data_IF_786451413873
#
_entry.id   IF_786451413873
#
_cell.length_a   1.000
_cell.length_b   1.000
_cell.length_c   1.000
_cell.angle_alpha   90.00
_cell.angle_beta   90.00
_cell.angle_gamma   90.00
#
_symmetry.space_group_name_H-M   'P 1'
#
loop_
_entity.id
_entity.type
_entity.pdbx_description
1 polymer ?
#
# COMPACT_ATOMS: atom_id res chain seq x y z
N UNK A 1 -20.17 -8.42 -10.93
CA UNK A 1 -19.65 -6.92 -10.88
C UNK A 1 -19.48 -6.73 -9.55
N UNK A 2 -18.51 -6.40 -9.28
CA UNK A 2 -17.72 -5.35 -7.94
C UNK A 2 -18.52 -4.73 -7.70
N UNK A 3 -19.54 -4.36 -6.91
CA UNK A 3 -20.37 -2.68 -6.18
C UNK A 3 -18.88 -2.34 -5.77
N UNK A 4 -18.98 -0.99 -6.53
CA UNK A 4 -18.25 -0.12 -6.27
C UNK A 4 -18.48 0.33 -4.92
N UNK A 5 -17.40 -0.28 -3.84
CA UNK A 5 -17.59 0.10 -2.52
C UNK A 5 -16.79 1.65 -2.26
N UNK A 6 -17.41 2.12 -1.35
CA UNK A 6 -16.39 3.42 -1.00
C UNK A 6 -16.14 3.41 0.15
N UNK A 7 -15.39 2.52 0.72
CA UNK A 7 -14.85 2.67 1.96
C UNK A 7 -13.33 2.51 2.11
N UNK A 8 -13.21 3.68 3.38
CA UNK A 8 -11.43 3.16 4.27
C UNK A 8 -12.01 2.90 5.44
N UNK A 9 -10.62 2.49 5.63
CA UNK A 9 -11.09 2.12 7.42
C UNK A 9 -10.82 3.19 7.96
N UNK A 10 -11.42 3.23 9.42
CA UNK A 10 -11.76 3.64 10.30
C UNK A 10 -9.96 3.62 11.43
N UNK A 11 -9.49 3.96 11.82
CA UNK A 11 -8.18 4.13 12.41
C UNK A 11 -8.32 2.89 13.90
N UNK A 12 -9.74 2.76 14.48
CA UNK A 12 -9.96 1.58 14.78
C UNK A 12 -9.93 -0.09 14.15
N UNK A 13 -10.85 -0.02 12.97
CA UNK A 13 -10.58 -1.24 12.38
C UNK A 13 -9.14 -1.45 11.56
N UNK A 14 -8.23 -0.20 11.79
CA UNK A 14 -6.84 -0.40 10.69
C UNK A 14 -5.99 -1.46 12.07
N UNK A 15 -5.77 -0.66 13.63
CA UNK A 15 -5.46 -1.08 14.84
C UNK A 15 -5.84 -2.44 15.30
N UNK A 16 -7.19 -3.16 14.72
CA UNK A 16 -7.93 -4.49 15.37
C UNK A 16 -7.17 -5.31 13.99
N UNK A 17 -7.25 -4.57 12.78
CA UNK A 17 -7.21 -5.92 11.16
C UNK A 17 -5.40 -6.35 11.75
N UNK A 18 -4.30 -5.18 12.04
CA UNK A 18 -2.98 -5.20 12.64
C UNK A 18 -2.65 -5.73 13.35
N UNK A 19 -3.85 -6.01 14.47
CA UNK A 19 -3.73 -6.82 15.90
C UNK A 19 -3.81 -8.08 15.35
N UNK A 20 -4.72 -8.53 14.71
CA UNK A 20 -5.23 -9.95 13.71
C UNK A 20 -4.23 -10.48 12.94
N UNK A 21 -3.82 -9.53 11.74
CA UNK A 21 -2.29 -9.86 11.34
C UNK A 21 -1.24 -10.19 12.00
N UNK A 22 -1.38 -9.79 12.84
CA UNK A 22 0.31 -10.21 14.15
C UNK A 22 -0.23 -11.67 14.79
N UNK A 23 -1.32 -11.51 15.33
CA UNK A 23 -2.11 -13.14 16.20
C UNK A 23 -1.78 -14.16 14.94
N UNK A 24 -1.77 -14.12 14.15
CA UNK A 24 -1.59 -15.09 12.78
C UNK A 24 -0.80 -14.81 11.55
N UNK A 25 0.05 -14.55 12.47
CA UNK A 25 1.68 -13.84 11.54
C UNK A 25 1.88 -15.42 10.75
N UNK A 26 1.92 -16.72 11.08
CA UNK A 26 2.12 -17.70 10.87
C UNK A 26 1.60 -18.01 9.42
N UNK A 27 0.11 -17.57 9.47
CA UNK A 27 -0.46 -17.59 8.29
C UNK A 27 -0.87 -16.42 7.15
N UNK A 28 -0.63 -15.67 7.80
CA UNK A 28 -1.00 -13.97 7.02
C UNK A 28 0.61 -13.91 6.36
N UNK A 29 1.71 -14.19 7.34
CA UNK A 29 3.05 -13.69 6.95
C UNK A 29 3.84 -12.42 6.97
N UNK A 30 5.12 -12.87 7.22
CA UNK A 30 5.62 -10.70 7.53
C UNK A 30 5.96 -10.22 6.46
N UNK A 31 6.25 -10.46 5.06
CA UNK A 31 6.17 -9.72 3.98
C UNK A 31 4.72 -9.49 3.29
N UNK A 32 3.70 -9.93 4.04
CA UNK A 32 2.57 -9.80 4.22
C UNK A 32 2.33 -8.66 5.16
N UNK A 33 3.03 -8.49 5.98
CA UNK A 33 2.64 -7.32 7.17
C UNK A 33 3.05 -6.22 6.73
N UNK A 34 4.23 -6.25 5.84
CA UNK A 34 5.30 -5.38 5.61
C UNK A 34 4.58 -4.45 4.29
N UNK A 35 4.59 -5.33 3.50
CA UNK A 35 3.18 -5.15 2.42
C UNK A 35 2.36 -4.85 2.37
N UNK A 36 1.34 -4.66 3.50
CA UNK A 36 0.02 -4.03 3.66
C UNK A 36 -0.07 -2.67 4.27
N UNK A 37 1.10 -2.65 5.40
CA UNK A 37 1.44 -1.26 5.86
C UNK A 37 1.95 -0.25 4.66
N UNK A 38 3.07 -0.93 3.74
CA UNK A 38 3.32 -0.51 2.74
C UNK A 38 2.33 0.42 1.87
N UNK A 39 1.33 -0.48 1.44
CA UNK A 39 0.50 0.05 0.98
C UNK A 39 -0.52 1.18 1.15
N UNK A 40 -0.57 0.81 2.67
CA UNK A 40 -1.47 2.03 3.67
C UNK A 40 -0.51 3.48 3.85
N UNK A 41 0.31 3.24 3.72
CA UNK A 41 1.40 4.79 4.06
C UNK A 41 1.92 5.47 2.51
N UNK A 42 2.04 4.66 1.21
CA UNK A 42 1.96 4.95 0.35
C UNK A 42 1.23 5.22 -0.79
N UNK A 43 0.11 4.80 -0.59
CA UNK A 43 -1.32 5.26 -1.22
C UNK A 43 -1.65 4.60 -2.72
N UNK A 44 -0.47 3.67 -3.01
CA UNK A 44 -0.13 3.26 -4.46
C UNK A 44 -1.09 2.53 -5.41
N UNK A 45 -1.28 2.08 -6.31
CA UNK A 45 -2.35 1.41 -7.03
C UNK A 45 -1.52 -0.12 -6.52
N UNK A 46 -2.29 -1.09 -6.39
CA UNK A 46 -1.64 -2.56 -6.31
C UNK A 46 -0.90 -3.44 -6.99
N UNK A 47 -0.81 -2.84 -8.34
CA UNK A 47 0.18 -3.30 -9.32
C UNK A 47 1.20 -2.05 -9.12
N UNK A 48 1.21 -1.08 -8.63
CA UNK A 48 2.34 -0.09 -8.32
C UNK A 48 3.71 -0.63 -8.06
N UNK A 49 3.31 -1.09 -6.26
CA UNK A 49 4.13 -1.94 -5.92
C UNK A 49 4.73 -3.18 -5.43
N UNK A 50 3.04 -3.87 -6.51
CA UNK A 50 3.79 -5.61 -6.74
C UNK A 50 4.91 -5.88 -7.74
N UNK A 51 4.85 -4.86 -8.93
CA UNK A 51 5.13 -5.06 -9.99
C UNK A 51 6.85 -4.30 -9.71
N UNK A 52 7.31 -3.12 -8.99
CA UNK A 52 8.29 -2.85 -8.63
C UNK A 52 9.68 -3.34 -8.89
N UNK A 53 10.53 -2.81 -9.20
CA UNK A 53 12.18 -3.40 -9.12
C UNK A 53 12.84 -2.39 -8.03
N UNK A 54 14.21 -2.66 -7.38
CA UNK A 54 14.27 -2.22 -6.62
C UNK A 54 15.32 -0.87 -7.23
N UNK A 55 15.66 -0.77 -8.48
CA UNK A 55 16.33 0.29 -8.82
C UNK A 55 15.85 1.47 -9.26
N UNK A 56 14.26 1.43 -8.84
CA UNK A 56 13.04 2.24 -8.84
C UNK A 56 13.40 3.38 -7.94
N UNK A 57 13.87 2.67 -7.07
CA UNK A 57 14.01 3.41 -4.91
C UNK A 57 15.50 3.53 -4.98
N UNK A 58 15.75 4.73 -4.47
CA UNK A 58 16.62 5.45 -3.89
C UNK A 58 16.27 5.00 -2.15
N UNK A 59 16.56 4.69 -1.49
CA UNK A 59 16.33 4.19 0.07
C UNK A 59 16.83 5.36 0.92
N UNK A 60 18.48 5.67 0.06
CA UNK A 60 19.09 6.86 0.97
C UNK A 60 18.01 8.30 0.88
N UNK A 61 18.05 8.52 -0.18
CA UNK A 61 17.40 10.26 -0.51
C UNK A 61 15.44 9.69 0.26
N UNK A 62 14.86 8.61 0.16
CA UNK A 62 13.67 8.46 0.34
C UNK A 62 12.77 8.96 -0.42
N UNK A 63 12.85 8.12 -1.72
CA UNK A 63 12.39 7.98 -2.88
C UNK A 63 11.76 7.33 -3.60
N UNK A 64 11.20 6.50 -4.00
CA UNK A 64 10.47 5.62 -5.35
C UNK A 64 10.07 6.46 -6.39
N UNK A 65 10.63 6.73 -7.74
CA UNK A 65 10.38 7.10 -8.77
C UNK A 65 9.77 6.06 -9.74
N UNK A 66 8.47 6.01 -10.02
CA UNK A 66 7.70 5.14 -10.80
C UNK A 66 7.92 5.86 -11.90
N UNK A 67 8.51 5.15 -13.45
CA UNK A 67 8.80 5.58 -14.65
C UNK A 67 7.51 5.61 -15.74
N UNK A 68 7.08 6.43 -16.48
CA UNK A 68 6.47 6.84 -17.61
C UNK A 68 5.88 5.39 -18.10
N UNK A 69 6.51 4.60 -18.22
CA UNK A 69 5.92 3.23 -18.76
C UNK A 69 5.33 2.56 -17.94
N UNK A 70 5.39 2.67 -16.85
CA UNK A 70 4.67 1.61 -15.30
C UNK A 70 3.61 2.53 -14.88
N UNK A 71 3.10 3.71 -15.12
CA UNK A 71 2.55 4.87 -14.94
C UNK A 71 0.95 3.76 -15.48
N UNK A 72 -0.07 4.04 -14.68
CA UNK A 72 -1.38 3.42 -15.83
C UNK A 72 -1.77 4.46 -17.05
N UNK A 73 -1.41 5.67 -16.77
CA UNK A 73 -1.85 6.78 -17.45
C UNK A 73 -0.78 8.44 -16.92
N UNK A 74 0.08 8.58 -17.75
CA UNK A 74 0.32 9.89 -17.37
C UNK A 74 1.98 10.19 -17.80
N UNK A 75 1.92 11.10 -16.72
CA UNK A 75 3.90 10.75 -16.77
C UNK A 75 4.38 9.97 -15.36
N UNK A 76 5.62 9.90 -15.43
CA UNK A 76 5.69 8.81 -14.10
C UNK A 76 6.38 9.94 -12.86
N UNK A 77 6.49 9.73 -11.62
CA UNK A 77 6.27 10.43 -10.50
C UNK A 77 7.21 9.50 -9.53
N UNK A 78 7.30 11.06 -8.63
CA UNK A 78 8.70 10.41 -7.35
C UNK A 78 7.31 10.21 -6.69
N UNK A 79 7.38 9.29 -5.74
CA UNK A 79 6.93 9.04 -4.93
C UNK A 79 7.49 9.08 -3.31
N UNK A 80 7.40 9.99 -2.24
CA UNK A 80 8.46 10.34 -1.24
C UNK A 80 8.15 9.31 -0.35
N UNK A 81 9.14 8.88 0.01
CA UNK A 81 9.31 7.47 1.03
C UNK A 81 9.32 8.13 2.63
N UNK A 82 8.51 7.57 3.70
CA UNK A 82 8.84 8.64 5.29
C UNK A 82 9.36 7.14 5.36
N UNK A 83 9.95 8.21 6.55
CA UNK A 83 11.06 6.83 7.55
C UNK A 83 10.43 5.46 7.59
N UNK A 84 9.43 4.68 7.77
CA UNK A 84 8.69 4.05 8.67
C UNK A 84 8.81 2.98 6.85
N UNK A 85 8.39 3.72 6.09
CA UNK A 85 8.11 2.74 4.88
C UNK A 85 9.84 2.12 4.65
N UNK A 86 10.85 3.49 4.53
CA UNK A 86 12.04 3.03 4.04
C UNK A 86 12.83 1.85 4.92
N UNK A 87 12.25 1.93 6.31
CA UNK A 87 12.62 0.44 7.27
C UNK A 87 11.87 -0.54 6.77
N UNK A 88 10.59 -0.85 6.20
CA UNK A 88 9.82 -1.89 6.05
C UNK A 88 10.55 -2.54 4.77
N UNK A 89 10.97 -1.19 3.72
CA UNK A 89 11.40 -1.54 2.52
C UNK A 89 12.86 -2.28 2.81
N UNK A 90 13.89 -1.99 3.79
CA UNK A 90 15.05 -2.50 4.15
C UNK A 90 14.58 -3.77 4.84
N UNK A 91 13.50 -4.16 5.36
CA UNK A 91 13.12 -5.19 6.33
C UNK A 91 12.46 -6.12 4.73
N UNK A 92 12.03 -6.01 3.96
CA UNK A 92 11.71 -6.94 2.68
C UNK A 92 12.96 -6.87 1.76
N UNK A 93 14.09 -6.10 1.61
CA UNK A 93 15.21 -6.59 1.08
C UNK A 93 15.81 -7.46 1.58
N UNK A 94 15.87 -7.49 3.08
CA UNK A 94 16.79 -8.50 3.53
C UNK A 94 16.32 -10.51 3.15
N UNK A 95 14.82 -9.74 3.19
CA UNK A 95 14.31 -11.30 3.05
C UNK A 95 13.97 -11.27 1.22
N UNK A 96 14.24 -10.85 0.40
CA UNK A 96 13.84 -10.83 -0.95
C UNK A 96 15.17 -11.85 -1.58
N UNK A 97 15.99 -12.40 -0.72
CA UNK A 97 17.01 -13.18 -1.12
C UNK A 97 17.56 -13.14 -2.74
N UNK A 98 17.98 -11.97 -2.70
CA UNK A 98 18.37 -11.35 -4.22
C UNK A 98 18.09 -10.96 -4.89
N UNK A 99 16.62 -11.19 -4.82
CA UNK A 99 15.67 -10.36 -5.87
C UNK A 99 16.02 -9.23 -6.45
N UNK A 100 15.49 -8.93 -7.75
CA UNK A 100 15.56 -7.55 -8.53
C UNK A 100 14.63 -6.95 -7.57
N UNK A 101 13.38 -7.17 -7.50
CA UNK A 101 11.74 -7.38 -7.54
C UNK A 101 11.58 -6.67 -5.70
N UNK A 102 11.04 -5.87 -5.64
CA UNK A 102 10.57 -5.82 -4.11
C UNK A 102 9.62 -6.92 -3.54
N UNK A 103 8.77 -7.51 -4.28
CA UNK A 103 7.80 -8.28 -3.64
C UNK A 103 8.07 -9.46 -4.92
N UNK A 104 9.09 -10.40 -4.65
CA UNK A 104 9.45 -11.38 -5.67
C UNK A 104 8.05 -12.56 -5.83
N UNK A 105 8.14 -12.98 -7.17
CA UNK A 105 7.53 -14.36 -6.66
C UNK A 105 8.15 -15.30 -5.77
N UNK A 106 7.66 -15.94 -5.22
CA UNK A 106 7.55 -17.36 -4.24
C UNK A 106 7.56 -18.72 -4.45
N UNK A 107 7.14 -18.68 -5.98
CA UNK A 107 6.58 -20.25 -6.55
C UNK A 107 6.26 -20.07 -7.94
N UNK A 108 6.83 -21.28 -8.75
CA UNK A 108 5.91 -21.42 -9.98
C UNK A 108 5.52 -20.52 -10.98
N UNK A 109 6.04 -18.96 -10.64
CA UNK A 109 5.62 -18.18 -11.49
C UNK A 109 5.95 -17.59 -12.90
N UNK A 110 5.65 -17.09 -13.67
CA UNK A 110 6.09 -17.44 -15.16
C UNK A 110 6.86 -15.43 -15.00
N UNK A 111 6.52 -14.71 -13.86
CA UNK A 111 7.20 -13.22 -13.28
C UNK A 111 7.52 -13.18 -12.18
N UNK A 112 8.84 -12.63 -12.32
CA UNK A 112 9.72 -12.65 -11.25
C UNK A 112 9.49 -12.20 -9.80
N UNK A 113 7.90 -11.48 -9.77
CA UNK A 113 7.40 -10.65 -8.75
C UNK A 113 5.98 -11.35 -8.55
N UNK A 114 5.24 -10.94 -7.74
CA UNK A 114 4.11 -11.17 -7.33
C UNK A 114 2.84 -10.15 -8.56
N UNK A 115 2.10 -11.76 -8.45
CA UNK A 115 0.72 -10.94 -9.33
C UNK A 115 -0.05 -10.13 -8.80
N UNK A 116 -0.17 -8.79 -9.08
CA UNK A 116 -0.88 -7.66 -8.18
C UNK A 116 -2.24 -8.38 -7.48
N UNK A 117 -2.75 -8.81 -7.54
CA UNK A 117 -4.37 -9.70 -6.79
C UNK A 117 -3.89 -10.86 -5.79
N UNK A 118 -2.15 -10.68 -5.33
CA UNK A 118 -1.77 -11.82 -4.80
C UNK A 118 -1.77 -11.41 -3.13
N UNK A 119 -1.77 -10.13 -3.19
CA UNK A 119 -1.74 -9.08 -1.76
C UNK A 119 -3.92 -8.97 -1.29
N UNK A 120 -4.33 -9.04 -2.47
CA UNK A 120 -5.98 -9.37 -1.70
C UNK A 120 -6.26 -10.67 -1.25
N UNK A 121 -5.52 -11.50 -2.27
CA UNK A 121 -6.10 -13.32 -1.85
C UNK A 121 -5.27 -13.65 -0.33
N UNK A 122 -4.40 -12.80 -0.43
CA UNK A 122 -3.79 -12.90 1.07
C UNK A 122 -4.72 -12.43 2.00
N UNK A 123 -5.68 -11.18 1.90
CA UNK A 123 -6.67 -10.58 3.05
C UNK A 123 -7.66 -11.30 2.55
N UNK A 124 -8.12 -12.02 1.73
CA UNK A 124 -9.67 -12.34 1.61
C UNK A 124 -9.41 -14.02 2.23
N UNK A 125 -8.40 -14.43 2.18
CA UNK A 125 -8.18 -15.64 3.54
C UNK A 125 -7.90 -15.44 4.81
N UNK A 126 -7.96 -14.18 4.86
CA UNK A 126 -7.74 -13.67 6.66
C UNK A 126 -9.63 -13.74 6.64
N UNK A 127 -10.26 -13.42 6.24
CA UNK A 127 -11.47 -13.14 5.79
C UNK A 127 -12.37 -14.61 5.57
N UNK A 128 -11.86 -15.56 5.66
CA UNK A 128 -12.46 -16.97 5.31
C UNK A 128 -12.81 -17.11 3.80
N UNK A 129 -12.24 -16.08 2.80
CA UNK A 129 -13.21 -15.65 1.45
C UNK A 129 -11.86 -16.97 0.49
N UNK A 130 -12.33 -17.78 -0.27
CA UNK A 130 -11.53 -18.38 -0.74
C UNK A 130 -12.01 -18.19 -2.61
N UNK A 131 -11.86 -18.20 -3.49
CA UNK A 131 -12.09 -18.54 -4.88
C UNK A 131 -12.27 -19.72 -5.48
N UNK A 132 -13.00 -20.44 -6.32
CA UNK A 132 -13.55 -20.99 -6.75
C UNK A 132 -14.21 -22.18 -5.79
N UNK A 133 -13.80 -23.58 -6.20
CA UNK A 133 -14.17 -24.88 -5.23
C UNK A 133 -13.60 -25.04 -4.10
N UNK A 134 -12.62 -24.49 -3.79
CA UNK A 134 -11.87 -24.22 -2.22
C UNK A 134 -12.84 -24.35 -1.18
N UNK A 135 -12.43 -25.39 0.00
CA UNK A 135 -13.55 -25.26 0.97
C UNK A 135 -12.66 -23.86 1.67
N UNK A 136 -13.53 -22.86 2.08
CA UNK A 136 -13.29 -21.55 2.95
C UNK A 136 -12.57 -22.00 3.87
N UNK A 137 -11.70 -21.35 4.75
CA UNK A 137 -11.01 -21.03 5.94
C UNK A 137 -11.74 -20.41 7.23
N UNK A 138 -12.08 -20.32 8.43
CA UNK A 138 -12.33 -19.86 9.28
C UNK A 138 -12.22 -18.02 9.04
N UNK A 139 -13.44 -17.05 9.31
CA UNK A 139 -12.76 -15.83 9.49
C UNK A 139 -12.14 -15.25 10.63
N UNK A 140 -10.95 -15.04 10.68
CA UNK A 140 -9.67 -14.30 11.60
C UNK A 140 -10.01 -12.78 12.07
N UNK A 141 -11.22 -12.31 10.53
CA UNK A 141 -11.05 -11.09 11.19
C UNK A 141 -12.28 -10.49 11.68
N UNK A 142 -12.78 -11.19 12.27
CA UNK A 142 -14.28 -10.97 13.29
C UNK A 142 -15.31 -10.09 12.33
N UNK A 143 -15.78 -8.92 13.26
CA UNK A 143 -16.72 -8.53 12.30
C UNK A 143 -16.20 -7.24 11.56
N UNK A 144 -14.91 -6.83 11.27
CA UNK A 144 -14.06 -5.96 10.73
C UNK A 144 -14.92 -6.44 9.14
N UNK A 145 -15.64 -5.31 8.30
CA UNK A 145 -15.96 -5.46 7.38
C UNK A 145 -14.61 -5.61 6.17
N UNK A 146 -14.97 -6.74 5.48
CA UNK A 146 -14.19 -7.13 4.13
C UNK A 146 -13.13 -5.51 3.63
N UNK A 147 -12.08 -5.74 3.64
CA UNK A 147 -11.26 -4.53 2.67
C UNK A 147 -10.11 -5.15 1.91
N UNK A 148 -9.58 -4.57 0.61
CA UNK A 148 -9.20 -4.98 -0.23
C UNK A 148 -7.37 -3.98 -0.16
N UNK A 149 -6.66 -4.18 -1.21
CA UNK A 149 -5.59 -2.99 -1.43
C UNK A 149 -6.02 -1.50 -1.56
N UNK A 150 -7.08 -1.72 -2.53
CA UNK A 150 -8.08 -0.46 -3.11
C UNK A 150 -8.17 0.35 -1.75
N UNK A 151 -8.98 -0.49 -0.61
CA UNK A 151 -9.93 0.54 0.46
C UNK A 151 -8.42 1.12 1.42
N UNK A 152 -7.13 0.16 0.89
CA UNK A 152 -5.70 0.89 2.22
C UNK A 152 -5.57 2.36 1.52
N UNK A 153 -5.78 2.00 0.09
CA UNK A 153 -4.99 3.33 -0.49
C UNK A 153 -6.21 4.20 -0.45
N UNK A 154 -7.70 4.19 -0.47
CA UNK A 154 -8.49 4.90 0.03
C UNK A 154 -8.69 5.80 1.69
N UNK A 155 -7.50 4.86 2.60
CA UNK A 155 -7.58 5.18 3.52
C UNK A 155 -6.66 5.99 4.13
N UNK A 156 -5.54 5.75 3.30
CA UNK A 156 -4.26 6.21 2.82
C UNK A 156 -4.47 7.92 2.52
N UNK A 157 -5.69 8.16 1.17
CA UNK A 157 -6.00 9.79 0.87
C UNK A 157 -7.08 10.53 2.36
N UNK A 158 -8.12 9.63 2.99
CA UNK A 158 -8.67 9.79 3.81
C UNK A 158 -7.52 10.82 4.61
N UNK A 159 -6.45 9.67 5.09
CA UNK A 159 -5.86 10.34 5.97
C UNK A 159 -4.98 11.66 5.93
N UNK A 160 -4.60 12.07 4.45
CA UNK A 160 -3.92 13.21 3.93
C UNK A 160 -5.07 14.31 4.13
N UNK A 161 -6.40 14.01 3.72
CA UNK A 161 -7.32 14.88 4.21
C UNK A 161 -7.77 15.11 5.73
N UNK A 162 -7.67 14.47 6.40
CA UNK A 162 -7.98 14.73 7.88
C UNK A 162 -6.49 15.40 8.44
N UNK A 163 -5.52 15.43 7.53
CA UNK A 163 -4.03 16.13 8.30
C UNK A 163 -4.44 17.29 8.01
N UNK A 164 -5.61 17.65 6.88
CA UNK A 164 -5.51 19.20 6.70
C UNK A 164 -5.24 19.47 5.64
N UNK A 165 -4.27 18.57 4.60
CA UNK A 165 -3.64 18.76 3.24
C UNK A 165 -5.14 19.39 2.16
N UNK A 166 -4.29 20.02 1.17
CA UNK A 166 -5.63 20.33 0.26
C UNK A 166 -5.73 19.52 -0.54
N UNK A 167 -7.06 19.22 -1.33
CA UNK A 167 -7.42 17.74 -1.82
C UNK A 167 -6.46 18.07 -2.99
N UNK A 168 -5.86 18.80 -3.78
CA UNK A 168 -4.92 18.84 -4.61
C UNK A 168 -3.94 17.79 -4.57
N UNK A 169 -2.83 18.18 -3.45
CA UNK A 169 -2.22 17.20 -2.55
C UNK A 169 -2.83 15.44 -2.26
N UNK A 170 -4.11 15.47 -1.90
CA UNK A 170 -4.33 14.52 -1.86
C UNK A 170 -4.98 13.52 -3.03
N UNK A 171 -4.96 13.70 -4.21
CA UNK A 171 -5.35 13.30 -5.49
C UNK A 171 -3.57 12.85 -6.01
N UNK A 172 -2.82 14.12 -6.05
CA UNK A 172 -1.05 14.12 -6.18
C UNK A 172 -0.77 12.50 -5.92
N UNK A 173 -0.61 12.81 -4.13
CA UNK A 173 -0.02 11.80 -3.14
C UNK A 173 -0.37 10.35 -3.63
N UNK A 174 -1.94 10.28 -4.33
CA UNK A 174 -1.99 8.83 -4.81
C UNK A 174 -1.73 8.58 -5.93
N UNK A 175 -1.36 9.43 -7.08
CA UNK A 175 -0.80 9.42 -8.51
C UNK A 175 -2.41 9.22 -9.39
N UNK A 176 -3.19 10.40 -8.98
CA UNK A 176 -4.27 10.85 -9.72
C UNK A 176 -4.10 12.35 -10.33
N UNK A 177 -4.69 12.19 -11.73
CA UNK A 177 -4.61 13.17 -12.92
C UNK A 177 -5.57 14.49 -12.21
N UNK A 178 -5.51 15.58 -11.85
CA UNK A 178 -6.17 16.58 -11.47
C UNK A 178 -7.32 16.92 -13.17
N UNK A 179 -9.04 17.12 -11.92
CA UNK A 179 -9.85 17.08 -13.04
C UNK A 179 -9.90 18.78 -13.37
N UNK A 180 -10.19 18.57 -14.68
CA UNK A 180 -11.18 20.23 -14.35
C UNK A 180 -10.24 21.20 -14.86
N UNK A 181 -10.20 22.61 -14.33
CA UNK A 181 -9.44 23.20 -15.02
C UNK A 181 -8.01 23.22 -13.90
N UNK A 182 -7.91 22.59 -12.99
CA UNK A 182 -6.61 22.85 -12.64
C UNK A 182 -5.40 21.50 -12.78
N UNK A 183 -6.09 20.90 -13.60
CA UNK A 183 -5.01 20.17 -14.75
C UNK A 183 -4.38 21.01 -15.55
N UNK A 184 -5.64 21.55 -16.42
CA UNK A 184 -5.15 22.66 -17.17
C UNK A 184 -3.76 23.52 -17.00
N UNK A 185 -3.37 23.83 -15.37
CA UNK A 185 -3.01 25.16 -15.01
C UNK A 185 -1.82 24.69 -14.15
N UNK A 186 -1.97 23.42 -13.19
CA UNK A 186 -1.31 23.08 -12.11
C UNK A 186 -0.41 21.84 -12.80
N UNK A 187 0.72 22.69 -13.43
CA UNK A 187 1.74 21.91 -13.46
C UNK A 187 2.81 21.63 -12.42
N UNK A 188 2.56 22.33 -10.93
CA UNK A 188 3.35 21.77 -9.80
C UNK A 188 3.46 20.09 -9.35
N UNK A 189 4.39 19.91 -8.80
CA UNK A 189 3.89 18.50 -8.62
C UNK A 189 3.41 18.53 -6.84
N UNK A 190 3.87 19.45 -5.96
CA UNK A 190 3.78 19.26 -4.29
C UNK A 190 4.53 18.44 -3.95
N UNK A 191 5.72 18.22 -4.60
CA UNK A 191 6.29 17.29 -3.92
C UNK A 191 6.81 17.25 -2.36
N UNK A 192 7.09 18.55 -1.83
CA UNK A 192 7.28 18.57 -0.52
C UNK A 192 6.01 18.58 0.38
N UNK A 193 4.64 19.04 -0.14
CA UNK A 193 3.37 18.87 0.42
C UNK A 193 3.38 17.41 0.67
N UNK A 194 3.29 16.42 -0.29
CA UNK A 194 3.12 15.62 -0.33
C UNK A 194 4.21 14.30 0.36
N UNK A 195 5.26 14.72 0.50
CA UNK A 195 6.52 14.31 1.17
C UNK A 195 5.76 14.37 2.91
N UNK A 196 5.50 15.82 3.25
CA UNK A 196 5.11 15.93 4.74
C UNK A 196 3.57 15.01 4.94
N UNK A 197 2.97 14.95 3.77
CA UNK A 197 1.63 13.96 3.86
C UNK A 197 1.73 12.86 4.32
N UNK A 198 3.04 12.33 3.40
CA UNK A 198 3.13 10.55 3.88
C UNK A 198 4.18 10.38 5.01
N UNK A 199 4.72 11.73 5.27
CA UNK A 199 5.60 11.42 6.63
C UNK A 199 4.25 11.29 7.32
N UNK A 200 3.55 12.43 7.97
CA UNK A 200 2.29 12.50 8.74
C UNK A 200 1.56 11.36 9.19
N UNK A 201 1.23 10.87 7.38
CA UNK A 201 0.20 9.58 7.42
C UNK A 201 1.18 8.67 8.20
N UNK A 202 2.13 8.41 8.02
CA UNK A 202 3.16 6.64 8.43
C UNK A 202 3.49 7.52 10.10
N UNK A 203 3.71 8.16 10.45
CA UNK A 203 3.31 8.38 11.96
C UNK A 203 2.45 8.45 12.38
N UNK A 204 1.04 8.59 12.16
CA UNK A 204 -0.25 8.36 12.79
C UNK A 204 -0.32 6.65 12.58
N UNK A 205 -0.33 6.38 11.61
CA UNK A 205 -0.69 4.53 11.41
C UNK A 205 0.96 4.09 12.27
N UNK A 206 1.93 4.58 12.44
CA UNK A 206 2.89 3.97 13.09
C UNK A 206 2.92 3.48 14.65
N UNK A 207 1.62 4.51 15.00
CA UNK A 207 1.22 4.19 16.25
C UNK A 207 0.03 2.81 16.50
N UNK A 208 -0.92 2.37 15.68
CA UNK A 208 -1.38 1.68 15.25
C UNK A 208 -0.44 -0.12 14.90
N UNK A 209 0.77 0.07 14.37
CA UNK A 209 1.28 -0.76 13.93
C UNK A 209 2.61 -1.12 14.17
N UNK A 210 3.58 -0.28 15.64
CA UNK A 210 4.89 -0.40 15.61
C UNK A 210 4.77 -0.83 17.23
N UNK A 211 3.89 -0.70 17.98
CA UNK A 211 4.19 -1.17 19.54
C UNK A 211 3.69 -3.28 18.80
N UNK A 212 3.39 -3.24 18.14
CA UNK A 212 3.21 -4.84 17.50
C UNK A 212 4.13 -5.69 16.58
N UNK A 213 5.10 -4.93 15.68
CA UNK A 213 6.06 -5.35 14.46
C UNK A 213 7.64 -5.42 15.06
N UNK A 214 7.98 -5.72 16.17
CA UNK A 214 9.10 -5.88 17.20
C UNK A 214 8.56 -7.00 18.14
#
# INVERSE_FOLDING_TARGET
MEKSRDRALSLDELKSATTIFRKYMDRFGKDNSLSGCLYLVLGVRKGELAESPWSEFDLVKGEWEIPDHRVKKGKGIIIPLSTQAVEWLHMLKARSFGSEYVLPARRGSTKPYIGSDTRNRAINKMFGIEKGRKKPGPNYMGDIAHFTVHDLRRTFRSQVSALGFSGVVDERAINHSLKGLEGLYDRYDYYEERRQAHQKVADAIELLVWYDLM
#
